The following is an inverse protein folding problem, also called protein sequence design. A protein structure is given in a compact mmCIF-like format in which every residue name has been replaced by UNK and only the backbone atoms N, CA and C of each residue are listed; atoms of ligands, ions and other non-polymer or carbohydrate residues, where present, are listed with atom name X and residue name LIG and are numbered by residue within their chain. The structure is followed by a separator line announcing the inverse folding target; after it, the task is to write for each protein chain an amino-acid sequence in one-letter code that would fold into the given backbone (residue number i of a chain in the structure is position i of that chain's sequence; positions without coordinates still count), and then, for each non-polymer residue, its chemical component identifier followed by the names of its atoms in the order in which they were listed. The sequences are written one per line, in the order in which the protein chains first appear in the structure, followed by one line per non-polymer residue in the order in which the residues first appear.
data_IF_489311883137
#
_entry.id   IF_489311883137
#
_cell.length_a   1.000
_cell.length_b   1.000
_cell.length_c   1.000
_cell.angle_alpha   90.00
_cell.angle_beta   90.00
_cell.angle_gamma   90.00
#
_symmetry.space_group_name_H-M   'P 1'
#
loop_
_entity.id
_entity.type
_entity.pdbx_description
1 polymer ?
#
# COMPACT_ATOMS: atom_id res chain seq x y z
N UNK A 1 21.61 -5.93 4.36
CA UNK A 1 20.30 -6.01 3.87
C UNK A 1 19.65 -6.48 2.83
N UNK A 2 19.21 -7.86 2.44
CA UNK A 2 18.74 -8.19 1.33
C UNK A 2 17.64 -7.60 0.81
N UNK A 3 17.33 -6.98 -0.04
CA UNK A 3 16.22 -6.72 -1.01
C UNK A 3 14.99 -7.86 -1.21
N UNK A 4 14.03 -7.52 -0.13
CA UNK A 4 12.81 -8.35 -0.68
C UNK A 4 12.58 -7.63 -1.83
N UNK A 5 12.54 -8.07 -3.35
CA UNK A 5 11.89 -7.33 -4.57
C UNK A 5 10.23 -8.39 -4.21
N UNK A 6 9.35 -7.49 -3.76
CA UNK A 6 7.82 -7.97 -3.81
C UNK A 6 8.16 -7.23 -5.22
N UNK A 7 7.81 -8.56 -6.32
CA UNK A 7 7.37 -8.41 -7.32
C UNK A 7 5.79 -8.44 -7.77
N UNK A 8 5.47 -7.19 -7.87
CA UNK A 8 3.74 -7.02 -8.50
C UNK A 8 3.84 -7.21 -9.64
N UNK A 9 4.42 -8.51 -10.19
CA UNK A 9 4.00 -8.63 -11.92
C UNK A 9 2.65 -8.64 -12.04
N UNK A 10 2.25 -7.95 -13.41
CA UNK A 10 0.85 -8.37 -13.57
C UNK A 10 1.58 -9.40 -14.44
N UNK A 11 1.71 -10.89 -13.99
CA UNK A 11 2.59 -11.90 -14.88
C UNK A 11 1.65 -12.78 -15.67
N UNK A 12 1.38 -12.51 -16.82
CA UNK A 12 1.17 -13.16 -18.18
C UNK A 12 2.47 -13.99 -17.96
N UNK A 13 2.39 -15.03 -17.36
CA UNK A 13 3.39 -16.12 -17.16
C UNK A 13 2.49 -17.26 -18.01
N UNK A 14 3.27 -17.14 -19.11
CA UNK A 14 1.96 -17.95 -19.70
C UNK A 14 3.01 -19.12 -19.72
N UNK A 15 2.68 -20.15 -19.14
CA UNK A 15 3.60 -21.45 -19.00
C UNK A 15 3.18 -22.43 -19.87
N UNK A 16 4.70 -22.67 -20.57
CA UNK A 16 4.38 -23.63 -21.75
C UNK A 16 4.30 -25.26 -21.67
N UNK A 17 5.00 -25.25 -20.13
CA UNK A 17 4.35 -27.19 -19.58
C UNK A 17 3.75 -27.16 -18.28
N UNK A 18 3.14 -28.69 -18.38
CA UNK A 18 2.84 -29.08 -17.23
C UNK A 18 2.66 -28.34 -15.75
N UNK A 19 1.60 -27.51 -15.35
CA UNK A 19 1.58 -27.43 -13.87
C UNK A 19 0.70 -28.39 -13.27
N UNK A 20 0.54 -28.55 -11.65
CA UNK A 20 -0.42 -29.27 -11.23
C UNK A 20 -1.09 -28.63 -9.92
N UNK A 21 -2.86 -28.19 -9.99
CA UNK A 21 -2.75 -27.50 -9.40
C UNK A 21 -3.64 -28.48 -8.21
N UNK A 22 -3.47 -28.30 -6.61
CA UNK A 22 -3.96 -28.88 -5.69
C UNK A 22 -4.88 -27.56 -5.12
N UNK A 23 -5.90 -27.81 -5.38
CA UNK A 23 -7.18 -27.20 -4.34
C UNK A 23 -7.22 -27.90 -2.99
N UNK A 24 -6.92 -26.66 -1.66
CA UNK A 24 -7.47 -26.79 -0.55
C UNK A 24 -8.82 -26.82 -0.57
N UNK A 25 -9.20 -27.61 0.43
CA UNK A 25 -10.84 -27.63 1.11
C UNK A 25 -10.46 -28.69 2.32
N UNK A 26 -11.59 -28.04 3.68
CA UNK A 26 -11.19 -28.94 4.79
C UNK A 26 -10.04 -29.47 5.06
N UNK A 27 -8.92 -29.11 4.78
CA UNK A 27 -7.11 -29.87 5.12
C UNK A 27 -7.34 -30.76 4.07
N UNK A 28 -7.58 -30.43 2.80
CA UNK A 28 -7.44 -32.12 1.78
C UNK A 28 -7.05 -30.89 0.65
N UNK A 29 -6.44 -31.98 0.02
CA UNK A 29 -5.66 -31.38 -1.14
C UNK A 29 -6.36 -32.08 -2.44
N UNK A 30 -7.01 -31.70 -3.55
CA UNK A 30 -8.23 -32.20 -4.56
C UNK A 30 -6.94 -32.00 -5.85
N UNK A 31 -6.92 -32.86 -6.74
CA UNK A 31 -6.05 -32.35 -7.99
C UNK A 31 -6.84 -32.06 -8.89
N UNK A 32 -7.11 -30.39 -9.22
CA UNK A 32 -7.62 -30.25 -10.15
C UNK A 32 -7.04 -29.69 -11.75
N UNK A 33 -7.85 -30.80 -12.70
CA UNK A 33 -7.16 -30.50 -13.79
C UNK A 33 -8.45 -29.42 -14.79
N UNK A 34 -6.91 -28.96 -15.33
CA UNK A 34 -7.64 -27.68 -16.14
C UNK A 34 -6.92 -27.68 -17.59
N UNK A 35 -7.83 -27.22 -18.16
CA UNK A 35 -7.48 -27.12 -19.87
C UNK A 35 -6.10 -26.34 -19.92
N UNK A 36 -5.74 -27.03 -20.96
CA UNK A 36 -3.74 -26.31 -21.29
C UNK A 36 -4.13 -24.99 -21.48
N UNK A 37 -5.13 -24.56 -22.06
CA UNK A 37 -5.67 -23.26 -22.24
C UNK A 37 -5.84 -22.01 -20.96
N UNK A 38 -6.28 -22.67 -20.09
CA UNK A 38 -5.94 -22.33 -18.54
C UNK A 38 -4.38 -22.10 -18.22
N UNK A 39 -3.50 -21.07 -19.02
CA UNK A 39 -2.00 -21.05 -18.73
C UNK A 39 -1.64 -19.98 -17.35
N UNK A 40 -2.48 -18.94 -17.00
CA UNK A 40 -1.96 -17.93 -16.21
C UNK A 40 -2.48 -18.19 -14.55
N UNK A 41 -2.13 -17.82 -13.47
CA UNK A 41 -2.59 -18.21 -12.45
C UNK A 41 -3.96 -17.31 -11.85
N UNK A 42 -4.03 -16.32 -12.72
CA UNK A 42 -5.11 -15.70 -12.74
C UNK A 42 -6.62 -16.62 -13.12
N UNK A 43 -6.44 -17.38 -14.49
CA UNK A 43 -7.55 -18.24 -14.37
C UNK A 43 -7.51 -19.39 -14.02
N UNK A 44 -6.47 -19.61 -13.52
CA UNK A 44 -6.58 -21.16 -12.68
C UNK A 44 -7.31 -20.70 -11.29
N UNK A 45 -6.66 -19.11 -10.56
CA UNK A 45 -7.87 -18.77 -9.44
C UNK A 45 -9.15 -18.21 -9.85
N UNK A 46 -9.50 -17.78 -10.91
CA UNK A 46 -11.06 -17.62 -11.72
C UNK A 46 -11.54 -18.78 -11.87
N UNK A 47 -11.00 -19.47 -12.07
CA UNK A 47 -11.85 -21.10 -12.11
C UNK A 47 -12.07 -21.95 -10.90
N UNK A 48 -11.06 -21.35 -10.07
CA UNK A 48 -11.54 -21.83 -8.22
C UNK A 48 -12.18 -20.66 -7.81
N UNK A 49 -13.07 -19.99 -8.41
CA UNK A 49 -13.82 -18.76 -7.93
C UNK A 49 -13.56 -17.47 -7.41
N UNK A 50 -11.89 -17.63 -7.51
CA UNK A 50 -11.49 -16.07 -7.20
C UNK A 50 -10.65 -15.16 -8.49
N UNK A 51 -11.27 -14.42 -8.05
CA UNK A 51 -11.17 -13.05 -8.93
C UNK A 51 -9.75 -12.20 -8.51
N UNK A 52 -8.90 -11.74 -9.59
CA UNK A 52 -7.09 -11.22 -9.27
C UNK A 52 -7.57 -10.74 -7.63
N UNK A 53 -8.66 -9.90 -7.48
CA UNK A 53 -8.22 -8.71 -6.17
C UNK A 53 -8.78 -9.63 -5.08
N UNK A 54 -9.00 -10.77 -5.58
CA UNK A 54 -9.72 -12.07 -4.16
C UNK A 54 -8.56 -12.92 -3.96
N UNK A 55 -7.15 -12.47 -4.71
CA UNK A 55 -5.97 -13.33 -3.75
C UNK A 55 -4.73 -13.06 -3.98
N UNK A 56 -3.49 -13.25 -3.56
CA UNK A 56 -1.99 -13.22 -3.77
C UNK A 56 -1.64 -14.50 -3.92
N UNK A 57 -0.41 -14.26 -4.27
CA UNK A 57 0.95 -15.48 -4.81
C UNK A 57 1.16 -15.41 -3.21
N UNK A 58 2.29 -16.62 -2.56
CA UNK A 58 2.96 -16.64 -1.74
C UNK A 58 4.29 -18.03 -2.19
N UNK A 59 5.44 -17.16 -2.04
CA UNK A 59 6.33 -17.81 -2.37
C UNK A 59 7.71 -18.45 -1.32
N UNK A 60 7.15 -19.18 -0.36
CA UNK A 60 8.50 -19.21 0.37
C UNK A 60 9.87 -20.18 -0.29
N UNK A 61 10.73 -19.09 -0.18
CA UNK A 61 11.74 -19.42 -1.40
C UNK A 61 12.50 -20.27 0.04
N UNK A 62 12.88 -19.95 1.03
CA UNK A 62 13.76 -20.98 2.11
C UNK A 62 12.67 -22.35 2.30
N UNK A 63 11.44 -22.47 2.06
CA UNK A 63 11.05 -24.08 1.67
C UNK A 63 11.53 -24.36 1.09
N UNK A 64 12.72 -25.37 0.97
CA UNK A 64 13.68 -26.01 -0.40
C UNK A 64 12.82 -27.40 -0.99
N UNK A 65 11.81 -27.58 -0.82
CA UNK A 65 10.76 -27.90 -1.94
C UNK A 65 10.62 -27.24 -3.89
N UNK A 66 11.65 -27.62 -4.65
CA UNK A 66 11.38 -27.01 -5.67
C UNK A 66 10.49 -27.19 -6.30
N UNK A 67 9.84 -28.48 -6.34
CA UNK A 67 8.78 -28.55 -6.94
C UNK A 67 7.25 -27.65 -6.78
N UNK A 68 7.25 -27.05 -5.48
CA UNK A 68 5.97 -25.92 -5.72
C UNK A 68 6.47 -25.40 -6.07
N UNK A 69 5.69 -24.31 -6.76
CA UNK A 69 5.60 -23.15 -7.55
C UNK A 69 5.15 -21.74 -6.85
N UNK A 70 4.30 -22.02 -6.46
CA UNK A 70 3.53 -21.06 -5.66
C UNK A 70 2.23 -21.66 -4.59
N UNK A 71 1.91 -21.30 -3.62
CA UNK A 71 1.05 -20.88 -3.04
C UNK A 71 -0.31 -20.06 -2.94
N UNK A 72 -1.26 -19.62 -3.49
CA UNK A 72 -2.40 -18.97 -3.56
C UNK A 72 -3.36 -18.82 -2.33
N UNK A 73 -3.33 -17.98 -2.05
CA UNK A 73 -3.23 -17.53 -0.58
C UNK A 73 -4.94 -16.63 -0.85
N UNK A 74 -6.12 -16.39 -0.24
CA UNK A 74 -7.09 -15.70 0.11
C UNK A 74 -6.66 -14.00 0.64
N UNK A 75 -6.79 -12.96 -0.33
CA UNK A 75 -6.53 -11.62 -0.13
C UNK A 75 -7.58 -10.94 1.35
N UNK A 76 -6.71 -10.23 2.16
CA UNK A 76 -7.21 -9.78 3.41
C UNK A 76 -7.26 -10.93 4.50
N UNK A 77 -6.75 -12.56 4.16
CA UNK A 77 -6.41 -13.35 5.10
C UNK A 77 -5.24 -14.23 5.10
N UNK A 78 -4.80 -15.08 6.60
CA UNK A 78 -3.92 -15.85 5.58
C UNK A 78 -4.58 -17.56 4.83
N UNK A 79 -5.32 -17.49 4.16
CA UNK A 79 -6.11 -18.64 4.58
C UNK A 79 -5.46 -19.22 2.62
N UNK A 80 -4.53 -20.15 2.68
CA UNK A 80 -4.41 -20.99 1.34
C UNK A 80 -5.82 -21.35 1.05
N UNK A 81 -5.99 -21.27 -0.49
CA UNK A 81 -6.82 -22.10 -1.18
C UNK A 81 -6.29 -23.02 -2.03
N UNK A 82 -5.30 -22.66 -2.50
CA UNK A 82 -4.63 -23.60 -4.14
C UNK A 82 -3.00 -23.56 -3.65
N UNK A 83 -2.58 -24.66 -4.16
CA UNK A 83 -1.00 -25.28 -4.39
C UNK A 83 -0.61 -25.41 -5.52
N UNK A 84 0.48 -24.48 -6.73
CA UNK A 84 0.73 -24.71 -7.40
C UNK A 84 2.07 -25.51 -7.88
N UNK A 85 2.54 -26.52 -8.06
CA UNK A 85 3.22 -27.25 -8.17
C UNK A 85 3.72 -27.41 -9.53
N UNK A 86 5.05 -28.25 -10.00
CA UNK A 86 5.44 -28.89 -11.25
C UNK A 86 4.33 -30.35 -12.02
N UNK A 87 4.61 -30.47 -12.53
CA UNK A 87 3.57 -31.78 -13.39
C UNK A 87 4.12 -33.38 -12.39
N UNK A 88 4.99 -32.78 -12.12
CA UNK A 88 5.58 -34.55 -10.93
C UNK A 88 5.14 -34.24 -10.32
N UNK A 89 4.63 -33.85 -9.46
CA UNK A 89 4.17 -33.72 -7.88
C UNK A 89 3.01 -34.17 -7.99
N UNK A 90 2.87 -35.58 -7.12
CA UNK A 90 0.99 -36.27 -7.91
C UNK A 90 0.30 -36.22 -6.37
N UNK A 91 1.04 -36.06 -5.29
CA UNK A 91 0.69 -35.71 -4.23
C UNK A 91 0.82 -34.56 -3.54
N UNK A 92 0.68 -34.10 -2.24
CA UNK A 92 1.51 -33.00 -1.39
C UNK A 92 1.04 -33.95 -0.04
N UNK A 93 2.01 -33.76 0.90
CA UNK A 93 1.73 -34.63 2.40
C UNK A 93 1.14 -33.56 2.92
N UNK A 94 0.30 -34.32 4.30
CA UNK A 94 -0.97 -33.75 4.79
C UNK A 94 -0.24 -32.20 5.41
N UNK A 95 0.88 -32.47 5.97
CA UNK A 95 1.41 -31.50 6.83
C UNK A 95 2.07 -30.19 5.96
N UNK A 96 1.91 -30.70 4.77
CA UNK A 96 2.48 -29.50 3.96
C UNK A 96 2.19 -28.30 3.93
N UNK A 97 1.12 -27.69 4.19
CA UNK A 97 0.49 -26.43 4.10
C UNK A 97 1.25 -25.39 5.70
N UNK A 98 1.44 -26.50 6.84
CA UNK A 98 1.66 -25.80 8.14
C UNK A 98 3.25 -25.42 7.89
N UNK A 99 3.96 -26.73 7.34
CA UNK A 99 5.18 -26.36 7.54
C UNK A 99 5.24 -25.01 6.25
N UNK A 100 5.19 -25.17 4.85
CA UNK A 100 5.53 -24.09 4.35
C UNK A 100 4.65 -22.37 4.48
N UNK A 101 4.11 -22.44 5.85
CA UNK A 101 3.94 -21.27 6.24
C UNK A 101 4.48 -21.12 7.81
N UNK A 102 5.18 -22.30 7.84
CA UNK A 102 5.91 -22.02 9.56
C UNK A 102 6.62 -20.61 9.97
N UNK A 103 6.71 -19.86 9.11
CA UNK A 103 7.59 -18.86 9.03
C UNK A 103 6.76 -17.23 8.55
N UNK A 104 5.56 -18.18 8.36
CA UNK A 104 5.08 -16.95 7.18
C UNK A 104 4.13 -15.63 7.92
N UNK A 105 5.33 -14.78 7.97
CA UNK A 105 4.70 -13.27 8.84
C UNK A 105 3.11 -12.59 7.80
N UNK A 106 2.02 -12.71 7.87
CA UNK A 106 0.80 -11.87 7.16
C UNK A 106 1.98 -10.21 7.13
N UNK A 107 2.07 -9.62 7.94
CA UNK A 107 2.26 -8.52 7.98
C UNK A 107 3.70 -8.07 7.19
N UNK A 108 4.80 -8.90 7.45
CA UNK A 108 5.95 -9.10 6.02
C UNK A 108 5.54 -8.82 5.03
N UNK A 109 4.62 -9.80 4.58
CA UNK A 109 4.62 -10.09 3.11
C UNK A 109 3.08 -9.87 2.69
N UNK A 110 2.40 -8.59 3.00
CA UNK A 110 1.21 -8.65 2.84
C UNK A 110 0.38 -7.34 3.60
N UNK A 111 2.03 -6.43 3.04
CA UNK A 111 2.05 -4.65 4.03
C UNK A 111 0.77 -4.02 2.90
N UNK A 112 0.63 -2.97 4.15
CA UNK A 112 -0.43 -2.16 3.84
C UNK A 112 -0.78 -1.46 2.01
N UNK A 113 0.52 -1.48 1.60
CA UNK A 113 0.88 -0.99 0.17
C UNK A 113 -0.27 -1.83 -0.74
N UNK A 114 0.29 -3.24 -0.33
CA UNK A 114 -0.82 -4.61 -1.28
C UNK A 114 -2.14 -4.38 -1.07
N UNK A 115 -2.52 -4.65 0.52
CA UNK A 115 -3.77 -4.30 1.13
C UNK A 115 -4.36 -3.21 -0.44
N UNK A 116 -4.31 -1.90 -0.05
CA UNK A 116 -4.84 -0.87 -0.78
C UNK A 116 -4.70 -0.64 -1.77
N UNK A 117 -3.24 -1.38 -2.73
CA UNK A 117 -4.16 -1.90 -4.31
C UNK A 117 -4.70 -2.89 -4.86
N UNK A 118 -5.00 -3.56 -3.84
CA UNK A 118 -6.39 -4.69 -4.18
C UNK A 118 -7.44 -4.24 -4.09
N UNK A 119 -7.32 -3.54 -2.70
CA UNK A 119 -9.20 -2.26 -2.68
C UNK A 119 -8.76 -1.79 -3.82
N UNK A 120 -8.31 -0.85 -4.26
CA UNK A 120 -8.18 -0.03 -5.49
C UNK A 120 -9.05 -0.70 -6.77
N UNK A 121 -7.84 -1.97 -7.20
CA UNK A 121 -8.36 -2.86 -8.25
C UNK A 121 -9.42 -3.51 -7.98
N UNK A 122 -10.08 -3.84 -5.94
CA UNK A 122 -11.17 -4.63 -6.26
C UNK A 122 -12.67 -3.64 -6.54
N UNK A 123 -11.97 -2.01 -6.31
CA UNK A 123 -13.31 -1.31 -6.81
C UNK A 123 -13.15 -0.94 -8.25
N UNK A 124 -12.26 -1.25 -9.27
CA UNK A 124 -12.43 -0.75 -10.21
C UNK A 124 -12.55 -1.97 -10.86
N UNK A 125 -12.70 -3.14 -10.36
CA UNK A 125 -13.39 -4.12 -11.32
C UNK A 125 -14.47 -5.10 -10.49
N UNK A 126 -15.71 -4.19 -9.43
CA UNK A 126 -16.43 -4.64 -8.92
C UNK A 126 -16.46 -5.61 -8.43
N UNK A 127 -15.28 -6.36 -8.26
CA UNK A 127 -14.81 -7.94 -7.63
C UNK A 127 -15.09 -7.91 -6.40
N UNK A 128 -14.90 -6.94 -5.45
CA UNK A 128 -14.70 -7.12 -3.73
C UNK A 128 -16.30 -6.75 -3.34
N UNK A 129 -16.75 -7.85 -2.94
CA UNK A 129 -18.45 -8.05 -2.45
C UNK A 129 -18.58 -8.19 -0.96
N UNK A 130 -19.49 -7.46 -0.28
CA UNK A 130 -19.87 -7.68 1.39
C UNK A 130 -20.16 -9.09 1.53
N UNK A 131 -20.64 -10.15 0.53
CA UNK A 131 -21.07 -11.51 0.50
C UNK A 131 -18.99 -12.33 0.75
N UNK A 132 -18.26 -11.81 -0.03
CA UNK A 132 -17.01 -12.31 0.12
C UNK A 132 -16.25 -11.86 1.52
N UNK A 133 -16.15 -10.63 2.07
CA UNK A 133 -15.49 -10.05 2.88
C UNK A 133 -16.54 -11.29 3.94
N UNK A 134 -17.68 -10.97 4.22
CA UNK A 134 -18.63 -11.58 5.29
C UNK A 134 -18.39 -13.32 5.53
N UNK A 135 -18.01 -13.70 4.16
CA UNK A 135 -17.30 -15.38 4.42
C UNK A 135 -15.87 -15.17 4.86
N UNK A 136 -15.37 -14.28 4.38
CA UNK A 136 -13.76 -14.31 4.94
C UNK A 136 -13.56 -14.14 6.46
N UNK A 137 -14.09 -12.96 7.27
CA UNK A 137 -14.26 -12.57 8.26
C UNK A 137 -15.28 -13.47 9.12
N UNK A 138 -15.94 -14.37 8.55
CA UNK A 138 -17.31 -14.99 9.37
C UNK A 138 -18.00 -14.21 10.10
N UNK A 139 -18.85 -13.29 9.62
CA UNK A 139 -19.54 -11.90 9.95
C UNK A 139 -20.50 -11.39 8.82
N UNK A 140 -21.81 -10.83 9.11
CA UNK A 140 -22.22 -10.73 8.51
C UNK A 140 -22.25 -9.12 7.95
N UNK A 141 -22.30 -9.13 6.83
CA UNK A 141 -21.89 -7.41 6.51
C UNK A 141 -23.35 -7.12 5.80
N UNK A 142 -23.72 -5.61 5.89
CA UNK A 142 -25.08 -5.11 4.70
C UNK A 142 -24.35 -4.74 3.61
N UNK A 143 -24.88 -5.05 3.22
CA UNK A 143 -25.05 -4.45 1.04
C UNK A 143 -25.03 -2.83 1.00
N UNK A 144 -25.21 -2.37 2.05
CA UNK A 144 -25.28 -0.67 2.48
C UNK A 144 -24.43 -0.17 3.46
N UNK A 145 -23.59 0.39 3.37
CA UNK A 145 -22.71 1.48 4.40
C UNK A 145 -21.61 0.88 4.72
N UNK A 146 -21.35 1.29 5.81
CA UNK A 146 -19.69 0.70 6.35
C UNK A 146 -19.41 -0.21 7.38
N UNK A 147 -18.39 -0.99 6.88
CA UNK A 147 -17.81 -2.55 7.58
C UNK A 147 -16.55 -2.17 7.98
N UNK A 148 -15.79 -2.50 9.35
CA UNK A 148 -14.86 -2.01 9.95
C UNK A 148 -13.90 -3.61 10.34
N UNK A 149 -13.43 -3.32 8.95
CA UNK A 149 -11.78 -4.58 9.21
C UNK A 149 -10.88 -4.25 10.29
N UNK A 150 -11.25 -4.89 11.38
CA UNK A 150 -10.42 -4.60 12.00
C UNK A 150 -8.93 -5.39 12.06
N UNK A 151 -8.89 -6.52 11.09
CA UNK A 151 -7.77 -7.36 10.96
C UNK A 151 -6.77 -6.57 10.47
N UNK A 152 -7.14 -6.06 9.14
CA UNK A 152 -6.34 -5.09 8.20
C UNK A 152 -6.28 -3.28 8.43
N UNK A 153 -7.28 -3.05 9.58
CA UNK A 153 -7.45 -1.61 10.16
C UNK A 153 -7.64 -0.84 9.12
N UNK A 154 -8.88 -1.66 8.09
CA UNK A 154 -9.78 -0.03 7.30
C UNK A 154 -11.05 -0.68 7.33
N UNK A 155 -12.06 1.02 6.80
CA UNK A 155 -13.25 1.46 6.76
C UNK A 155 -13.64 0.81 5.80
N UNK A 156 -14.78 -0.33 5.35
CA UNK A 156 -14.47 -0.31 4.08
C UNK A 156 -16.11 0.13 3.80
N UNK A 157 -16.76 0.82 2.35
CA UNK A 157 -17.95 1.67 2.04
C UNK A 157 -18.46 0.42 1.19
N UNK A 158 -19.90 -0.06 1.28
CA UNK A 158 -20.28 -0.65 0.09
C UNK A 158 -21.98 -0.31 -0.30
N UNK A 159 -22.03 -0.43 -1.41
CA UNK A 159 -23.10 0.21 -1.93
C UNK A 159 -23.64 -0.99 -3.00
N UNK A 160 -24.91 -1.42 -2.95
CA UNK A 160 -25.81 -2.91 -3.27
C UNK A 160 -24.56 -3.66 -3.27
N UNK A 161 -23.77 -3.90 -2.47
CA UNK A 161 -23.32 -5.37 -1.74
C UNK A 161 -21.88 -4.97 -2.72
N UNK A 162 -21.35 -3.92 -3.45
CA UNK A 162 -20.27 -3.77 -4.04
C UNK A 162 -19.46 -2.86 -3.32
N UNK A 163 -18.14 -2.88 -2.68
CA UNK A 163 -17.20 -2.40 -2.65
C UNK A 163 -16.90 -1.19 -3.51
N UNK A 164 -16.95 -0.06 -2.98
CA UNK A 164 -17.04 1.20 -3.24
C UNK A 164 -16.06 2.25 -3.14
N UNK A 165 -15.61 2.36 -2.46
CA UNK A 165 -14.85 2.99 -1.15
C UNK A 165 -13.92 2.31 -0.30
N UNK A 166 -12.87 2.80 0.28
CA UNK A 166 -12.10 2.36 1.80
C UNK A 166 -11.45 3.83 2.48
N UNK A 167 -10.99 3.87 3.49
CA UNK A 167 -10.15 4.37 3.75
C UNK A 167 -9.36 3.77 5.11
N UNK A 168 -8.18 4.16 5.99
CA UNK A 168 -7.57 3.55 6.59
C UNK A 168 -8.20 3.74 7.72
N UNK A 169 -8.50 2.96 9.02
CA UNK A 169 -9.32 3.33 10.04
C UNK A 169 -8.35 4.33 11.53
N UNK A 170 -7.06 4.45 11.07
CA UNK A 170 -6.24 5.00 12.00
C UNK A 170 -5.73 6.30 10.92
N UNK A 171 -6.48 6.75 9.92
CA UNK A 171 -6.41 8.21 8.80
C UNK A 171 -4.75 7.83 7.89
N UNK A 172 -4.15 7.05 8.20
CA UNK A 172 -2.79 7.15 8.11
C UNK A 172 -2.87 6.45 6.75
N UNK A 173 -2.34 6.82 5.74
CA UNK A 173 -2.08 6.62 4.42
C UNK A 173 -0.97 5.36 4.14
N UNK A 174 -0.86 4.54 3.60
CA UNK A 174 0.05 3.36 2.85
C UNK A 174 1.36 3.75 3.01
N UNK A 175 1.79 4.79 2.46
CA UNK A 175 3.03 5.73 2.80
C UNK A 175 3.61 5.87 3.97
N UNK A 176 2.70 6.32 4.56
CA UNK A 176 2.41 6.76 6.06
C UNK A 176 3.14 5.76 7.06
N UNK A 177 1.89 4.59 6.76
CA UNK A 177 2.32 3.53 7.30
C UNK A 177 3.62 2.57 7.30
N UNK A 178 3.76 2.73 6.28
CA UNK A 178 5.23 1.86 5.50
C UNK A 178 6.25 2.71 6.00
N UNK A 179 6.46 4.13 5.60
CA UNK A 179 7.24 5.37 6.39
C UNK A 179 7.83 5.04 7.89
N UNK A 180 6.36 4.86 8.77
CA UNK A 180 6.74 4.70 10.19
C UNK A 180 7.30 3.46 10.68
N UNK A 181 7.51 2.19 9.95
CA UNK A 181 8.02 0.90 10.02
C UNK A 181 9.66 1.43 10.18
N UNK A 182 10.12 2.21 9.00
CA UNK A 182 11.45 2.35 9.26
C UNK A 182 12.11 3.79 9.76
N UNK A 183 11.24 4.67 10.11
CA UNK A 183 11.39 6.14 10.36
C UNK A 183 10.61 6.14 11.25
N UNK A 184 10.35 6.03 12.67
CA UNK A 184 9.18 6.19 13.64
C UNK A 184 9.72 7.90 14.32
N UNK A 185 10.44 7.93 14.28
CA UNK A 185 11.67 8.83 15.11
C UNK A 185 10.91 10.02 13.96
N UNK A 186 11.17 9.87 12.98
CA UNK A 186 10.61 11.17 12.24
C UNK A 186 9.06 11.49 12.12
N UNK A 187 8.28 10.35 11.78
CA UNK A 187 6.80 10.69 12.35
C UNK A 187 6.60 10.89 13.50
N UNK A 188 7.35 10.73 15.14
CA UNK A 188 7.37 11.79 15.98
C UNK A 188 7.86 13.07 15.71
N UNK A 189 8.66 13.37 15.31
CA UNK A 189 8.89 14.80 14.83
C UNK A 189 8.11 15.43 14.30
N UNK A 190 7.63 14.91 12.97
CA UNK A 190 6.14 15.65 12.56
C UNK A 190 5.52 15.92 13.08
N UNK A 191 4.42 14.66 13.95
CA UNK A 191 3.48 14.90 14.57
C UNK A 191 3.57 15.65 15.91
N UNK A 192 4.55 15.99 16.09
CA UNK A 192 5.19 16.83 17.20
C UNK A 192 5.13 18.40 16.59
N UNK A 193 5.98 18.93 15.48
CA UNK A 193 5.45 20.01 15.06
C UNK A 193 4.45 20.73 14.67
N UNK A 194 3.86 19.30 13.75
CA UNK A 194 2.14 19.84 13.26
C UNK A 194 1.49 20.18 14.35
N UNK A 195 1.44 19.21 15.32
CA UNK A 195 0.33 19.36 16.68
C UNK A 195 0.23 20.63 17.18
N UNK A 196 1.60 21.65 16.94
CA UNK A 196 1.91 22.41 18.05
C UNK A 196 1.11 23.85 16.84
N UNK A 197 1.34 23.52 15.83
CA UNK A 197 0.71 24.78 14.46
C UNK A 197 -0.86 24.49 14.45
N UNK A 198 -1.11 23.19 14.15
CA UNK A 198 -2.51 23.21 14.13
C UNK A 198 -3.39 23.13 15.41
N UNK A 199 -2.93 23.37 16.57
CA UNK A 199 -3.50 23.73 18.35
C UNK A 199 -4.01 22.42 18.46
N UNK A 200 -3.35 20.78 18.12
CA UNK A 200 -3.54 19.85 18.71
C UNK A 200 -4.79 19.01 17.59
N UNK A 201 -5.71 19.87 16.16
CA UNK A 201 -6.21 19.02 15.58
C UNK A 201 -5.75 18.06 15.02
N UNK A 202 -5.97 16.72 15.37
CA UNK A 202 -5.62 15.75 14.81
C UNK A 202 -5.72 14.96 13.49
N UNK A 203 -7.48 15.57 12.89
CA UNK A 203 -7.05 15.35 11.49
C UNK A 203 -6.03 16.13 10.35
N UNK A 204 -6.47 17.24 10.72
CA UNK A 204 -4.92 18.17 10.22
C UNK A 204 -3.52 17.34 10.11
N UNK A 205 -3.28 17.22 11.73
CA UNK A 205 -2.08 16.35 11.75
C UNK A 205 -1.40 15.01 10.73
N UNK A 206 -2.26 14.37 11.06
CA UNK A 206 -2.62 13.24 10.06
C UNK A 206 -2.55 13.62 8.62
N UNK A 207 -2.98 14.52 7.95
CA UNK A 207 -2.97 14.84 6.89
C UNK A 207 -1.68 15.69 5.96
N UNK A 208 -1.60 16.15 7.20
CA UNK A 208 0.07 16.92 7.31
C UNK A 208 1.51 15.67 7.39
N UNK A 209 0.95 14.53 8.00
CA UNK A 209 1.62 13.55 7.91
C UNK A 209 1.72 12.59 6.71
N UNK A 210 0.74 12.66 6.53
CA UNK A 210 0.12 11.88 4.92
C UNK A 210 1.06 12.49 3.84
N UNK A 211 0.73 13.63 3.95
CA UNK A 211 1.15 14.40 2.70
C UNK A 211 2.82 14.69 2.54
N UNK A 212 3.54 14.73 3.70
CA UNK A 212 5.22 14.74 3.76
C UNK A 212 5.19 12.78 3.37
N UNK A 213 4.75 12.12 3.68
CA UNK A 213 5.53 10.75 3.39
C UNK A 213 4.78 10.56 2.01
N UNK A 214 3.35 11.00 1.41
CA UNK A 214 3.33 10.50 0.07
C UNK A 214 4.82 11.57 -0.90
N UNK A 215 4.64 13.05 -0.47
CA UNK A 215 5.85 13.35 -0.99
C UNK A 215 6.98 12.83 -1.19
N UNK A 216 7.66 12.23 0.00
CA UNK A 216 8.63 11.61 0.37
C UNK A 216 8.57 10.03 -1.10
N UNK A 217 7.45 9.48 -1.10
CA UNK A 217 7.42 8.30 -1.83
C UNK A 217 7.45 8.41 -3.39
N UNK A 218 7.50 9.43 -3.95
CA UNK A 218 7.99 10.59 -4.89
C UNK A 218 8.89 11.04 -5.37
N UNK A 219 10.00 11.27 -4.25
CA UNK A 219 11.32 11.79 -4.35
C UNK A 219 12.20 10.74 -5.04
N UNK A 220 12.73 11.02 -6.03
CA UNK A 220 13.99 10.31 -7.03
C UNK A 220 14.98 9.97 -5.82
N UNK A 221 15.46 8.86 -5.85
CA UNK A 221 16.42 8.31 -4.54
C UNK A 221 16.23 8.53 -3.37
N UNK A 222 14.87 8.96 -2.73
CA UNK A 222 14.61 9.06 -1.52
C UNK A 222 15.85 9.90 -0.89
N UNK A 223 16.36 9.06 0.35
CA UNK A 223 17.48 9.93 1.40
C UNK A 223 18.47 9.84 1.07
N UNK A 224 19.08 9.37 -0.60
CA UNK A 224 20.45 9.21 -0.93
C UNK A 224 20.11 10.62 -2.24
N UNK A 225 18.52 11.83 -2.14
CA UNK A 225 18.69 13.06 -2.98
C UNK A 225 19.51 13.86 -2.21
N UNK A 226 20.66 14.38 -2.79
CA UNK A 226 21.92 15.22 -2.20
C UNK A 226 21.01 16.77 -2.12
N UNK A 227 19.79 17.34 -2.34
CA UNK A 227 19.37 18.75 -2.50
C UNK A 227 18.20 18.03 -0.85
N UNK A 228 18.08 17.03 -0.28
CA UNK A 228 17.33 16.88 1.05
C UNK A 228 17.39 17.89 2.11
N UNK A 229 19.10 17.65 2.39
CA UNK A 229 19.71 18.34 3.11
C UNK A 229 19.13 19.71 3.20
N UNK A 230 19.30 20.81 2.19
CA UNK A 230 18.40 22.11 2.23
C UNK A 230 17.42 22.21 2.83
N UNK A 231 16.52 21.45 2.53
CA UNK A 231 14.97 21.05 3.30
C UNK A 231 14.98 20.53 4.76
N UNK A 232 15.84 20.55 5.33
CA UNK A 232 15.99 20.14 7.03
C UNK A 232 16.08 20.69 8.40
N UNK A 233 15.09 20.92 8.64
CA UNK A 233 14.51 22.12 10.07
C UNK A 233 15.40 21.61 10.96
N UNK A 234 15.85 23.17 12.03
CA UNK A 234 16.81 22.79 12.84
C UNK A 234 16.63 22.02 14.03
N UNK A 235 14.78 21.62 14.02
CA UNK A 235 14.21 20.43 14.94
C UNK A 235 14.60 18.82 14.53
N UNK A 236 15.07 18.72 13.06
CA UNK A 236 15.47 17.81 12.04
C UNK A 236 14.69 17.17 11.48
N UNK A 237 13.64 17.29 11.55
CA UNK A 237 12.93 16.91 10.16
C UNK A 237 13.20 17.82 9.14
N UNK A 238 12.76 16.24 7.95
CA UNK A 238 12.55 16.96 6.62
C UNK A 238 11.58 17.49 5.46
N UNK A 239 11.23 18.68 5.68
CA UNK A 239 10.20 19.18 4.46
C UNK A 239 9.79 18.25 3.49
N UNK A 240 9.46 17.38 3.29
CA UNK A 240 9.39 16.20 2.34
C UNK A 240 8.78 17.25 0.57
N UNK A 241 7.46 17.60 1.47
CA UNK A 241 6.42 18.30 0.67
C UNK A 241 6.98 19.52 -0.24
N UNK A 242 7.59 20.44 0.69
CA UNK A 242 7.97 21.62 0.25
C UNK A 242 9.51 21.38 -0.43
N UNK A 243 10.38 20.30 -0.73
CA UNK A 243 11.40 19.69 -1.46
C UNK A 243 10.43 19.73 -2.46
N UNK A 244 9.70 18.83 -2.60
CA UNK A 244 8.94 18.08 -3.40
C UNK A 244 8.48 19.08 -4.83
N UNK A 245 7.86 20.23 -4.04
CA UNK A 245 7.45 21.24 -5.22
C UNK A 245 8.41 21.95 -5.51
N UNK A 246 9.71 22.40 -4.55
CA UNK A 246 11.05 23.03 -5.13
C UNK A 246 11.11 22.37 -6.97
N UNK A 247 11.04 20.94 -6.89
CA UNK A 247 12.18 20.65 -7.70
C UNK A 247 11.21 19.55 -8.68
N UNK A 248 10.26 18.87 -8.15
CA UNK A 248 9.59 17.92 -9.00
C UNK A 248 7.96 18.24 -9.53
N UNK A 249 7.47 19.60 -9.46
CA UNK A 249 6.05 19.59 -9.35
C UNK A 249 5.80 20.99 -10.39
N UNK A 250 4.78 20.64 -11.32
CA UNK A 250 4.15 21.93 -12.06
C UNK A 250 2.51 22.00 -11.18
N UNK A 251 2.15 21.54 -9.71
CA UNK A 251 1.27 21.59 -9.18
C UNK A 251 0.51 23.01 -8.49
N UNK A 252 -0.36 23.59 -9.00
CA UNK A 252 -0.89 24.93 -8.35
C UNK A 252 -0.99 24.48 -6.75
N UNK A 253 -0.09 25.48 -6.12
CA UNK A 253 -0.11 24.96 -4.42
C UNK A 253 -0.72 27.30 -4.15
N UNK A 254 -1.94 27.08 -3.35
CA UNK A 254 -1.75 27.81 -2.68
C UNK A 254 -0.93 28.71 -1.92
N UNK A 255 -1.16 29.91 -1.50
CA UNK A 255 -0.23 30.17 -0.22
C UNK A 255 -0.92 29.74 1.38
N UNK A 256 -1.79 29.36 1.24
CA UNK A 256 -2.58 29.10 2.56
C UNK A 256 -2.18 27.75 2.63
N UNK A 257 -2.24 26.57 1.57
CA UNK A 257 -1.50 24.92 1.30
C UNK A 257 0.11 25.65 2.06
N UNK A 258 0.62 26.41 1.05
CA UNK A 258 2.39 26.70 1.46
C UNK A 258 2.16 26.93 3.00
N UNK A 259 1.54 27.87 3.25
CA UNK A 259 1.42 28.30 4.84
C UNK A 259 1.49 26.58 5.78
N UNK A 260 0.32 26.36 5.37
CA UNK A 260 0.03 24.84 6.46
C UNK A 260 1.44 23.81 5.94
N UNK A 261 2.36 23.97 4.78
CA UNK A 261 3.01 22.78 4.73
C UNK A 261 4.48 22.70 5.18
N UNK A 262 4.60 24.53 5.49
CA UNK A 262 5.74 24.97 6.21
C UNK A 262 5.55 25.24 7.59
N UNK A 263 4.00 24.68 8.24
CA UNK A 263 4.19 24.72 9.25
C UNK A 263 3.53 26.61 9.89
N UNK A 264 3.59 27.35 8.72
CA UNK A 264 3.67 28.61 9.23
C UNK A 264 4.87 29.80 9.43
N UNK A 265 6.22 28.91 8.77
CA UNK A 265 7.58 29.23 8.78
C UNK A 265 7.94 29.71 7.98
N UNK A 266 7.04 30.82 7.28
CA UNK A 266 7.97 32.01 6.45
C UNK A 266 7.94 33.13 7.09
N UNK A 267 9.11 34.03 5.94
CA UNK A 267 9.83 35.15 6.36
C UNK A 267 9.11 35.70 5.11
N UNK A 268 8.14 36.87 5.63
CA UNK A 268 7.78 37.53 4.25
C UNK A 268 8.60 38.68 4.13
N UNK A 269 8.60 38.47 2.78
CA UNK A 269 9.95 39.28 1.97
C UNK A 269 8.98 40.61 1.30
N UNK A 270 8.01 40.19 0.72
CA UNK A 270 7.03 41.27 -0.14
C UNK A 270 6.01 40.94 -0.19
N UNK A 271 4.58 41.41 -1.20
CA UNK A 271 3.59 41.25 -1.13
C UNK A 271 3.29 39.73 -2.45
N UNK A 272 4.27 39.78 -2.30
CA UNK A 272 4.12 38.08 -3.73
C UNK A 272 5.34 37.25 -2.95
N UNK A 273 6.38 37.58 -2.17
CA UNK A 273 7.58 37.04 -2.20
C UNK A 273 7.81 36.52 -0.74
N UNK A 274 7.80 35.23 -0.60
CA UNK A 274 7.88 34.11 1.10
C UNK A 274 9.14 33.48 0.91
N UNK A 275 9.71 33.93 1.86
CA UNK A 275 11.28 33.04 2.12
C UNK A 275 10.99 31.71 3.22
N UNK A 276 11.51 30.33 2.67
CA UNK A 276 11.53 29.20 3.88
C UNK A 276 12.62 28.58 3.63
N UNK A 277 13.48 28.75 4.64
CA UNK A 277 15.07 28.05 4.59
C UNK A 277 15.61 28.70 3.39
N UNK A 278 16.80 27.91 2.89
CA UNK A 278 17.08 28.65 1.64
C UNK A 278 16.52 29.13 0.55
N UNK A 279 15.07 28.81 0.16
CA UNK A 279 14.77 29.20 -0.63
C UNK A 279 13.57 30.89 -0.83
N UNK A 280 13.53 30.92 -1.66
CA UNK A 280 12.24 32.20 -2.08
C UNK A 280 11.48 31.68 -2.95
N UNK A 281 9.93 31.75 -2.74
CA UNK A 281 8.97 31.21 -3.38
C UNK A 281 8.07 32.51 -3.83
N UNK A 282 8.06 32.56 -5.02
CA UNK A 282 6.67 33.53 -5.81
C UNK A 282 5.33 33.15 -5.64
N UNK A 283 4.62 33.85 -5.62
CA UNK A 283 3.04 33.58 -5.82
C UNK A 283 2.18 34.90 -6.50
N UNK A 284 1.31 34.12 -7.51
CA UNK A 284 1.05 35.28 -7.93
C UNK A 284 -0.12 36.06 -7.56
N UNK A 285 -1.05 37.01 -8.50
CA UNK A 285 -2.38 37.90 -7.94
C UNK A 285 -3.41 37.00 -7.36
N UNK A 286 -3.35 35.89 -7.79
CA UNK A 286 -4.44 34.71 -7.04
C UNK A 286 -3.81 33.88 -5.53
N UNK A 287 -2.70 34.33 -5.64
CA UNK A 287 -1.90 33.25 -4.16
C UNK A 287 -1.46 31.92 -4.71
N UNK A 288 -1.21 31.89 -5.97
CA UNK A 288 -0.54 30.14 -6.65
C UNK A 288 0.74 30.14 -6.69
N UNK A 289 1.48 29.35 -6.35
CA UNK A 289 2.78 29.49 -6.23
C UNK A 289 3.35 29.62 -7.70
N UNK A 290 3.99 29.99 -8.20
CA UNK A 290 5.17 30.14 -9.67
C UNK A 290 6.06 29.83 -10.01
N UNK A 291 7.13 30.16 -8.92
CA UNK A 291 8.37 29.84 -9.08
C UNK A 291 8.99 29.97 -7.73
N UNK A 292 10.15 28.86 -7.64
CA UNK A 292 11.19 29.38 -6.04
C UNK A 292 12.41 29.29 -6.62
N UNK A 293 13.43 30.03 -6.26
CA UNK A 293 14.59 30.51 -6.61
C UNK A 293 15.14 30.22 -5.20
N UNK A 294 16.74 29.44 -5.22
CA UNK A 294 18.26 29.39 -4.13
C UNK A 294 18.31 30.82 -3.61
N UNK A 295 18.45 31.34 -2.19
CA UNK A 295 18.74 32.52 -2.18
C UNK A 295 20.37 32.74 -1.84
#
# INVERSE_FOLDING_TARGET
MRYLFITIFFCQISFGQGFRTFKIEDHKFTIMKFEPSVATLNQIATKLGYEPPKFYTYNNREYGNKDVVTVLVKSFSSEPFAVITTEKTNSLPYNFISEYFKDFDKDKHYRPYTIESQLEDGIKNKALTSDYFSKLFNVDIDKEGLFVDKVNDYLLHFKGGILVKFSPADGFSKWTKSFRLHHSDMIDQFTYAASLYFNGNQYKVIDFINEQCEAFANIPDGFLNPALEKFQHPDGYINFKVFFYTFYSDYMVSLYQFQDYTLGQLEHINNRDYAYLDYVYSFDENGILKTSKER
#
